data_IF_007612171974
#
_entry.id   IF_007612171974
#
_cell.length_a   1.000
_cell.length_b   1.000
_cell.length_c   1.000
_cell.angle_alpha   90.00
_cell.angle_beta   90.00
_cell.angle_gamma   90.00
#
_symmetry.space_group_name_H-M   'P 1'
#
loop_
_entity.id
_entity.type
_entity.pdbx_description
1 polymer ?
#
# COMPACT_ATOMS: atom_id res chain seq x y z
N UNK A 1 -1.38 10.10 9.88
CA UNK A 1 -0.27 10.31 10.58
C UNK A 1 0.56 10.60 9.33
N UNK A 2 2.27 11.37 9.84
CA UNK A 2 2.86 11.51 8.51
C UNK A 2 3.58 9.72 8.68
N UNK A 3 4.15 9.77 6.94
CA UNK A 3 5.01 8.47 6.64
C UNK A 3 5.99 8.27 7.84
N UNK A 4 6.76 9.53 7.88
CA UNK A 4 8.07 9.68 8.56
C UNK A 4 7.74 8.92 10.29
N UNK A 5 7.07 8.83 10.88
CA UNK A 5 6.71 8.87 11.99
C UNK A 5 5.90 7.19 12.03
N UNK A 6 6.00 6.38 11.16
CA UNK A 6 5.53 5.08 10.93
C UNK A 6 7.02 4.04 11.98
N UNK A 7 6.57 3.65 12.38
CA UNK A 7 7.83 2.65 13.48
C UNK A 7 7.38 1.07 13.59
N UNK A 8 8.18 -0.10 13.29
CA UNK A 8 7.62 -1.46 13.56
C UNK A 8 6.44 -1.82 14.63
N UNK A 9 5.61 -2.22 14.35
CA UNK A 9 4.87 -3.03 15.34
C UNK A 9 3.21 -1.82 15.61
N UNK A 10 3.18 -0.76 15.09
CA UNK A 10 2.34 -0.26 14.66
C UNK A 10 0.90 -0.79 13.66
N UNK A 11 -0.14 -0.41 14.35
CA UNK A 11 -1.78 -0.95 13.75
C UNK A 11 -2.91 0.42 14.16
N UNK A 12 -3.33 0.10 13.23
CA UNK A 12 -4.45 1.08 13.19
C UNK A 12 -4.12 2.64 12.82
N UNK A 13 -3.27 2.68 11.88
CA UNK A 13 -2.83 3.56 11.13
C UNK A 13 -3.27 4.52 9.91
N UNK A 14 -3.74 5.49 10.02
CA UNK A 14 -4.01 6.01 8.52
C UNK A 14 -3.18 6.83 7.52
N UNK A 15 -2.79 6.44 6.58
CA UNK A 15 -1.99 7.41 5.80
C UNK A 15 -2.85 7.99 4.49
N UNK A 16 -1.93 9.18 4.52
CA UNK A 16 -2.38 9.61 2.85
C UNK A 16 -1.01 10.16 1.80
N UNK A 17 -1.02 9.71 0.38
CA UNK A 17 -0.12 9.84 -0.04
C UNK A 17 -0.28 9.48 -1.56
N UNK A 18 0.63 10.00 -2.54
CA UNK A 18 0.27 10.03 -3.94
C UNK A 18 1.34 7.88 -4.16
N UNK A 19 0.59 7.18 -4.86
CA UNK A 19 1.67 6.16 -5.47
C UNK A 19 2.73 6.66 -6.45
N UNK A 20 4.10 6.15 -6.08
CA UNK A 20 5.31 6.92 -6.67
C UNK A 20 5.79 5.85 -7.91
N UNK A 21 5.35 4.14 -6.85
CA UNK A 21 6.04 3.33 -7.66
C UNK A 21 4.81 1.99 -7.87
N UNK A 22 4.92 1.36 -8.85
CA UNK A 22 4.24 -0.01 -8.34
C UNK A 22 5.14 -1.06 -9.03
N UNK A 23 4.69 -2.15 -7.99
CA UNK A 23 5.95 -3.47 -8.73
C UNK A 23 5.16 -4.61 -9.49
N UNK A 24 5.47 -5.30 -10.21
CA UNK A 24 5.05 -6.39 -11.45
C UNK A 24 4.64 -7.14 -9.93
N UNK A 25 3.27 -7.40 -10.90
CA UNK A 25 2.55 -8.58 -9.75
C UNK A 25 3.52 -9.96 -10.02
N UNK A 26 3.02 -10.78 -8.54
CA UNK A 26 3.78 -11.81 -7.85
C UNK A 26 3.23 -12.71 -7.60
N UNK A 27 2.73 -13.85 -7.31
CA UNK A 27 2.34 -15.00 -6.77
C UNK A 27 3.18 -15.81 -5.45
N UNK A 28 2.23 -15.67 -5.35
CA UNK A 28 2.80 -16.46 -3.38
C UNK A 28 2.45 -17.35 -3.23
N UNK A 29 2.71 -18.26 -2.11
CA UNK A 29 2.00 -19.55 -1.27
C UNK A 29 1.37 -18.73 -0.05
N UNK A 30 0.71 -18.76 0.26
CA UNK A 30 0.10 -18.60 1.46
C UNK A 30 -0.61 -19.91 2.56
N UNK A 31 -0.68 -19.77 3.86
CA UNK A 31 -1.55 -20.75 4.33
C UNK A 31 -2.91 -21.12 3.60
N UNK A 32 -3.58 -20.32 2.66
CA UNK A 32 -4.90 -20.05 2.05
C UNK A 32 -4.42 -20.74 0.45
N UNK A 33 -3.26 -21.08 0.02
CA UNK A 33 -3.26 -21.18 -1.16
C UNK A 33 -2.18 -20.03 -1.73
N UNK A 34 -2.13 -20.51 -2.92
CA UNK A 34 -1.53 -19.36 -3.93
C UNK A 34 -2.31 -17.94 -4.18
N UNK A 35 -1.66 -16.64 -4.01
CA UNK A 35 -2.51 -15.49 -3.98
C UNK A 35 -1.23 -14.64 -5.17
N UNK A 36 -2.19 -13.72 -5.61
CA UNK A 36 -1.32 -12.62 -5.94
C UNK A 36 -1.50 -11.29 -5.07
N UNK A 37 -0.18 -10.59 -5.57
CA UNK A 37 0.47 -9.64 -4.79
C UNK A 37 1.29 -9.05 -5.31
N UNK A 38 0.95 -7.02 -5.34
CA UNK A 38 2.36 -6.26 -5.52
C UNK A 38 2.39 -5.92 -4.54
N UNK A 39 3.68 -4.70 -4.54
CA UNK A 39 3.86 -3.39 -4.23
C UNK A 39 3.57 -1.95 -4.76
N UNK A 40 3.01 -1.10 -4.08
CA UNK A 40 3.34 0.15 -4.58
C UNK A 40 4.21 1.21 -3.32
N UNK A 41 4.60 2.04 -3.67
CA UNK A 41 5.23 3.02 -2.62
C UNK A 41 4.50 4.31 -2.49
N UNK A 42 3.66 4.45 -1.12
CA UNK A 42 3.53 5.43 -1.19
C UNK A 42 4.08 6.61 -0.64
N UNK A 43 3.62 7.85 -1.14
CA UNK A 43 4.77 9.09 -0.64
C UNK A 43 4.17 10.49 -0.55
N UNK A 44 4.23 10.70 0.76
CA UNK A 44 3.37 12.25 1.50
C UNK A 44 5.39 12.92 1.25
N UNK A 45 4.65 14.10 2.05
CA UNK A 45 6.18 15.31 2.31
C UNK A 45 6.76 15.06 3.66
N UNK A 46 6.91 13.49 4.05
CA UNK A 46 8.10 13.12 5.59
C UNK A 46 8.38 12.42 4.74
N UNK A 47 8.38 11.59 3.56
CA UNK A 47 8.39 10.20 3.56
C UNK A 47 7.80 8.97 2.35
N UNK A 48 8.49 8.08 2.18
CA UNK A 48 7.79 7.17 1.77
C UNK A 48 7.64 5.65 2.58
N UNK A 49 6.78 4.79 2.21
CA UNK A 49 6.37 3.59 2.48
C UNK A 49 5.76 2.50 1.51
N UNK A 50 6.19 1.07 1.43
CA UNK A 50 5.44 0.08 0.89
C UNK A 50 4.41 -0.27 1.27
N UNK A 51 3.04 -0.55 0.85
CA UNK A 51 2.10 -0.84 0.72
C UNK A 51 1.63 -2.23 0.02
N UNK A 52 1.82 -3.34 0.53
CA UNK A 52 1.21 -4.63 -0.23
C UNK A 52 -0.50 -5.04 -0.47
N UNK A 53 -0.76 -4.90 -1.81
CA UNK A 53 -2.07 -4.90 -2.37
C UNK A 53 -2.19 -6.32 -2.87
N UNK A 54 -3.10 -7.08 -2.55
CA UNK A 54 -2.93 -8.30 -2.62
C UNK A 54 -5.11 -8.66 -3.68
N UNK A 55 -4.49 -9.32 -4.32
CA UNK A 55 -5.50 -9.95 -5.74
C UNK A 55 -6.05 -8.70 -5.93
N UNK A 56 -7.63 -8.71 -5.84
CA UNK A 56 -8.59 -7.43 -6.67
C UNK A 56 -7.98 -6.01 -6.47
N UNK A 57 -7.26 -5.98 -5.43
CA UNK A 57 -7.08 -4.38 -4.90
C UNK A 57 -5.21 -4.32 -5.41
N UNK A 58 -5.00 -5.01 -6.65
CA UNK A 58 -3.88 -4.71 -7.17
C UNK A 58 -4.24 -4.20 -8.29
N UNK A 59 -5.21 -4.00 -8.83
CA UNK A 59 -5.70 -3.58 -10.33
C UNK A 59 -6.80 -2.48 -9.83
N UNK A 60 -7.26 -2.01 -8.34
CA UNK A 60 -7.68 -1.01 -8.25
C UNK A 60 -7.04 0.63 -7.94
N UNK A 61 -5.71 0.48 -8.27
CA UNK A 61 -4.96 1.65 -8.09
C UNK A 61 -3.72 1.66 -9.31
N UNK A 62 -2.95 2.61 -9.91
CA UNK A 62 -2.35 3.23 -10.64
C UNK A 62 -0.98 3.94 -10.05
N UNK A 63 -0.17 4.22 -10.72
CA UNK A 63 1.00 5.38 -10.57
C UNK A 63 0.65 6.12 -10.65
N UNK A 64 0.64 7.64 -9.96
CA UNK A 64 0.01 9.01 -9.79
C UNK A 64 -1.02 8.78 -9.22
N UNK A 65 -1.82 7.90 -8.53
CA UNK A 65 -2.86 7.94 -7.44
C UNK A 65 -2.67 8.42 -6.41
N UNK A 66 -3.50 9.57 -6.05
CA UNK A 66 -3.69 9.74 -4.47
C UNK A 66 -4.37 9.13 -3.97
N UNK A 67 -3.93 8.32 -2.85
CA UNK A 67 -4.61 7.60 -1.92
C UNK A 67 -4.48 7.93 -0.73
N UNK A 68 -6.09 7.35 0.55
CA UNK A 68 -6.16 7.17 1.46
C UNK A 68 -5.65 5.83 2.15
N UNK A 69 -4.91 5.25 2.49
CA UNK A 69 -5.11 3.94 3.58
C UNK A 69 -5.95 4.05 5.03
N UNK A 70 -6.97 3.99 5.57
CA UNK A 70 -7.25 3.20 6.59
C UNK A 70 -6.87 2.08 7.51
N UNK A 71 -7.24 2.33 8.87
CA UNK A 71 -6.45 0.83 9.45
C UNK A 71 -5.21 0.22 9.01
N UNK A 72 -4.52 0.35 8.34
CA UNK A 72 -2.93 -0.37 8.35
C UNK A 72 -2.55 -0.91 9.23
N UNK A 73 -1.29 -1.47 9.27
CA UNK A 73 -1.03 -2.42 9.78
C UNK A 73 0.90 -2.72 9.69
N UNK A 74 1.74 -2.09 10.53
CA UNK A 74 3.02 -2.44 9.46
C UNK A 74 3.34 -3.60 9.74
N UNK A 75 3.98 -3.99 9.03
CA UNK A 75 5.36 -5.61 8.55
C UNK A 75 6.47 -5.32 8.54
N UNK A 76 7.47 -6.38 8.35
CA UNK A 76 8.75 -6.36 7.58
C UNK A 76 8.72 -7.49 7.09
N UNK A 77 9.41 -7.03 5.75
CA UNK A 77 9.54 -7.81 4.60
C UNK A 77 11.07 -7.80 4.44
N UNK A 78 12.11 -8.80 3.82
CA UNK A 78 13.31 -8.63 4.04
C UNK A 78 13.94 -7.26 4.42
N UNK A 79 14.03 -6.90 5.71
CA UNK A 79 14.30 -5.97 6.46
C UNK A 79 13.52 -4.63 6.03
N UNK A 80 12.41 -4.99 5.49
CA UNK A 80 11.71 -3.25 4.99
C UNK A 80 10.38 -3.22 5.64
N UNK A 81 10.12 -1.75 6.15
CA UNK A 81 8.78 -1.42 6.61
C UNK A 81 8.24 -1.62 5.49
N UNK A 82 6.33 -2.38 5.33
CA UNK A 82 5.63 -2.07 4.59
C UNK A 82 4.16 -2.05 5.40
N UNK A 83 3.49 -1.37 4.93
CA UNK A 83 2.34 -1.62 5.12
C UNK A 83 1.19 -2.51 4.50
N UNK A 84 0.55 -3.27 5.15
CA UNK A 84 -0.73 -3.81 4.89
C UNK A 84 -2.18 -3.77 5.30
N UNK A 85 -3.32 -4.20 4.84
CA UNK A 85 -4.60 -3.41 5.39
C UNK A 85 -5.38 -5.06 5.45
N UNK A 86 -5.82 -4.79 7.04
CA UNK A 86 -6.42 -5.72 7.39
C UNK A 86 -7.86 -5.69 6.47
N UNK A 87 -8.94 -7.07 6.50
CA UNK A 87 -9.91 -7.33 6.06
C UNK A 87 -10.62 -6.02 6.15
N UNK A 88 -11.23 -5.68 7.21
CA UNK A 88 -11.89 -4.41 7.70
C UNK A 88 -11.12 -2.84 7.05
N UNK A 89 -9.59 -3.27 6.80
CA UNK A 89 -9.44 -1.96 6.09
C UNK A 89 -9.92 -1.17 5.16
N UNK A 90 -9.40 -0.16 4.66
CA UNK A 90 -10.20 0.46 3.26
C UNK A 90 -8.51 1.30 2.78
N UNK A 91 -8.97 1.24 1.14
CA UNK A 91 -7.55 1.64 0.65
C UNK A 91 -8.69 2.83 -0.36
N UNK A 92 -8.86 3.58 -0.72
CA UNK A 92 -9.50 4.88 -1.23
C UNK A 92 -9.09 5.93 -2.15
N UNK A 93 -8.94 6.07 -3.64
CA UNK A 93 -8.36 6.30 -4.63
C UNK A 93 -9.35 8.21 -3.80
N UNK A 94 -8.49 9.10 -3.38
CA UNK A 94 -8.48 10.03 -3.29
C UNK A 94 -8.63 11.35 -4.60
N UNK A 95 -7.43 11.08 -5.65
CA UNK A 95 -7.48 11.65 -6.98
C UNK A 95 -6.75 10.98 -7.77
N UNK A 96 -7.20 10.57 -8.91
CA UNK A 96 -7.08 9.71 -9.81
C UNK A 96 -6.18 10.57 -10.42
N UNK A 97 -5.05 9.49 -11.38
CA UNK A 97 -4.71 9.84 -11.97
C UNK A 97 -4.99 9.85 -13.45
N UNK A 98 -5.37 10.75 -14.12
CA UNK A 98 -6.11 11.02 -15.47
C UNK A 98 -4.80 11.38 -16.17
N UNK A 99 -4.60 10.28 -16.95
CA UNK A 99 -3.84 10.21 -18.17
C UNK A 99 -4.51 11.11 -19.10
N UNK A 100 -4.41 12.13 -19.22
CA UNK A 100 -5.11 12.95 -20.80
C UNK A 100 -4.24 12.31 -22.33
N UNK A 101 -5.12 11.11 -22.59
CA UNK A 101 -4.51 10.69 -23.98
C UNK A 101 -4.15 11.50 -24.86
#
# INVERSE_FOLDING_TARGET
MKIREIKRGMSGISVEGKIVEKSETRRVRTRYGLRSVADVTIQDDTGSIKLSLWEEKIDSVSIGDRVKVSDAYVTEFRNELQLNIPRSGNLEITEENILEL
#
